data_IF_683437907125
#
_entry.id   IF_683437907125
#
_cell.length_a   1.000
_cell.length_b   1.000
_cell.length_c   1.000
_cell.angle_alpha   90.00
_cell.angle_beta   90.00
_cell.angle_gamma   90.00
#
_symmetry.space_group_name_H-M   'P 1'
#
loop_
_entity.id
_entity.type
_entity.pdbx_description
1 polymer ?
#
# COMPACT_ATOMS: atom_id res chain seq x y z
N UNK A 1 11.67 21.97 -12.99
CA UNK A 1 12.68 22.07 -12.87
C UNK A 1 12.85 23.44 -12.11
N UNK A 2 12.15 24.21 -12.83
CA UNK A 2 12.44 26.21 -12.71
C UNK A 2 12.00 26.43 -11.04
N UNK A 3 11.17 25.57 -10.82
CA UNK A 3 10.34 25.67 -9.40
C UNK A 3 11.14 25.16 -7.96
N UNK A 4 11.90 24.19 -8.61
CA UNK A 4 13.19 23.48 -7.79
C UNK A 4 14.03 24.37 -7.18
N UNK A 5 14.64 25.29 -8.44
CA UNK A 5 15.28 26.15 -7.89
C UNK A 5 14.69 27.46 -7.52
N UNK A 6 13.71 27.78 -7.98
CA UNK A 6 13.34 29.07 -7.08
C UNK A 6 12.61 28.66 -5.91
N UNK A 7 12.31 27.64 -5.15
CA UNK A 7 12.19 27.64 -3.66
C UNK A 7 13.20 27.46 -3.01
N UNK A 8 14.42 26.47 -3.66
CA UNK A 8 15.89 26.23 -3.40
C UNK A 8 16.35 27.92 -3.04
N UNK A 9 16.38 28.77 -4.05
CA UNK A 9 16.83 29.89 -3.89
C UNK A 9 15.99 31.08 -3.05
N UNK A 10 14.93 30.60 -2.89
CA UNK A 10 14.11 31.74 -1.77
C UNK A 10 14.27 30.85 -0.34
N UNK A 11 14.48 29.93 -0.13
CA UNK A 11 14.95 29.39 1.23
C UNK A 11 16.88 29.81 1.30
N UNK A 12 17.58 29.63 0.42
CA UNK A 12 18.71 30.05 0.22
C UNK A 12 18.54 31.52 0.96
N UNK A 13 17.95 31.91 0.19
CA UNK A 13 17.73 33.90 0.29
C UNK A 13 17.17 34.19 1.91
N UNK A 14 16.40 33.35 2.62
CA UNK A 14 15.69 33.26 3.42
C UNK A 14 16.98 33.25 4.62
N UNK A 15 17.26 32.07 4.55
CA UNK A 15 18.70 31.66 5.59
C UNK A 15 19.77 32.83 5.65
N UNK A 16 19.83 33.48 4.15
CA UNK A 16 21.01 34.35 4.34
C UNK A 16 20.36 35.82 5.23
N UNK A 17 19.05 36.26 4.86
CA UNK A 17 18.18 37.11 5.32
C UNK A 17 18.10 36.93 6.96
N UNK A 18 18.27 35.85 7.38
CA UNK A 18 18.57 35.52 8.93
C UNK A 18 19.60 35.77 9.54
N UNK A 19 20.66 34.63 8.50
CA UNK A 19 22.34 35.15 9.21
C UNK A 19 22.94 36.77 8.78
N UNK A 20 22.38 37.43 7.84
CA UNK A 20 22.53 38.87 7.43
C UNK A 20 21.83 40.25 8.37
N UNK A 21 20.62 39.75 8.71
CA UNK A 21 19.98 40.74 9.50
C UNK A 21 20.25 41.36 10.46
N UNK A 22 21.16 40.04 11.89
CA UNK A 22 21.41 40.54 12.73
C UNK A 22 23.47 41.33 12.37
N UNK A 23 23.68 41.17 11.36
CA UNK A 23 24.96 41.36 10.78
C UNK A 23 24.88 42.54 10.00
N UNK A 24 23.82 43.35 9.59
CA UNK A 24 23.18 44.87 9.01
C UNK A 24 22.45 45.43 10.14
N UNK A 25 21.95 45.02 10.83
CA UNK A 25 21.24 45.29 11.82
C UNK A 25 22.39 46.40 12.24
N UNK A 26 22.48 47.61 12.22
CA UNK A 26 23.01 48.73 12.57
C UNK A 26 22.26 48.96 14.98
N UNK A 27 23.30 48.60 15.43
CA UNK A 27 22.90 48.88 16.89
C UNK A 27 23.35 50.07 17.24
N UNK A 28 22.56 51.28 15.87
CA UNK A 28 22.18 52.44 16.37
C UNK A 28 20.74 53.37 16.14
N UNK A 29 20.16 52.12 16.03
CA UNK A 29 18.46 52.91 15.98
C UNK A 29 17.38 52.20 17.03
N UNK A 30 18.10 51.51 17.95
CA UNK A 30 17.20 50.78 18.86
C UNK A 30 17.86 51.30 20.10
N UNK A 31 18.58 52.18 20.92
CA UNK A 31 19.04 53.18 21.95
C UNK A 31 18.23 54.06 22.35
N UNK A 32 17.54 54.72 21.75
CA UNK A 32 16.38 55.83 22.10
C UNK A 32 15.11 55.82 22.58
N UNK A 33 14.76 54.84 22.51
CA UNK A 33 13.42 53.86 22.99
C UNK A 33 12.81 53.31 24.14
N UNK A 34 13.88 52.80 24.53
CA UNK A 34 14.28 51.24 25.45
C UNK A 34 14.91 51.95 26.82
N UNK A 35 15.37 53.38 26.98
CA UNK A 35 15.53 53.82 27.98
C UNK A 35 13.89 53.76 28.81
N UNK A 36 13.85 52.58 29.67
CA UNK A 36 12.81 52.29 30.58
C UNK A 36 13.51 53.93 31.74
N UNK A 37 12.83 54.52 31.46
CA UNK A 37 13.15 55.58 32.83
C UNK A 37 13.16 55.17 34.50
N UNK A 38 14.25 54.37 34.46
CA UNK A 38 14.48 53.66 35.79
C UNK A 38 14.40 54.61 37.09
N UNK A 39 14.44 55.54 36.90
CA UNK A 39 14.28 56.80 37.82
C UNK A 39 12.79 56.99 38.09
N UNK A 40 12.16 57.63 36.92
CA UNK A 40 11.00 57.17 36.67
C UNK A 40 9.72 56.03 37.14
N UNK A 41 10.39 55.04 37.34
CA UNK A 41 10.02 54.24 37.92
C UNK A 41 10.39 53.77 39.53
N UNK A 42 11.11 54.28 40.04
CA UNK A 42 11.78 54.27 41.36
C UNK A 42 11.11 55.37 42.13
N UNK A 43 10.75 56.72 41.46
CA UNK A 43 10.06 57.23 41.96
C UNK A 43 8.48 56.82 42.18
N UNK A 44 8.00 56.46 41.36
CA UNK A 44 6.77 55.76 41.14
C UNK A 44 6.38 54.99 42.74
N UNK A 45 7.45 54.09 42.70
CA UNK A 45 7.84 53.04 43.82
C UNK A 45 7.91 53.67 45.01
N UNK A 46 8.73 54.31 45.72
CA UNK A 46 8.99 55.08 46.21
C UNK A 46 7.74 55.69 46.76
N UNK A 47 7.03 56.53 45.73
CA UNK A 47 5.52 57.65 46.23
C UNK A 47 4.38 56.25 46.75
N UNK A 48 4.56 55.21 46.32
CA UNK A 48 3.55 54.36 46.99
C UNK A 48 3.90 53.63 48.39
N UNK A 49 5.36 53.38 48.57
CA UNK A 49 5.78 52.80 49.59
C UNK A 49 5.19 54.02 51.03
N UNK A 50 5.70 55.35 50.59
CA UNK A 50 5.03 56.07 51.42
C UNK A 50 3.97 55.82 51.97
N UNK A 51 3.02 55.54 51.15
CA UNK A 51 1.65 55.92 51.00
C UNK A 51 1.31 54.55 51.72
N UNK A 52 1.72 53.13 51.71
CA UNK A 52 1.41 52.42 52.62
C UNK A 52 1.93 52.86 53.74
N UNK A 53 3.28 53.29 54.52
CA UNK A 53 3.59 53.88 55.70
C UNK A 53 2.85 54.67 56.24
N UNK A 54 1.87 55.91 55.27
CA UNK A 54 1.17 56.43 55.80
C UNK A 54 -0.56 55.66 56.37
N UNK A 55 -0.63 54.86 55.82
CA UNK A 55 -2.07 54.23 55.53
C UNK A 55 -1.74 53.15 57.35
N UNK A 56 -0.35 52.28 57.32
CA UNK A 56 -0.18 51.57 58.96
C UNK A 56 0.23 52.22 59.97
N UNK A 57 -0.01 53.98 59.45
CA UNK A 57 0.17 55.01 60.85
C UNK A 57 -1.06 55.60 61.04
N UNK A 58 -2.18 55.55 60.58
CA UNK A 58 -3.61 55.80 60.59
C UNK A 58 -4.38 54.26 60.90
N UNK A 59 -3.74 53.36 60.92
CA UNK A 59 -4.19 51.99 61.07
C UNK A 59 -3.69 51.73 62.41
N UNK A 60 -3.06 52.50 63.01
CA UNK A 60 -2.13 52.42 64.19
C UNK A 60 -1.40 50.93 64.38
N UNK A 61 -1.01 50.45 63.21
CA UNK A 61 0.14 49.36 62.96
C UNK A 61 1.56 49.86 63.25
N UNK A 62 1.90 50.83 63.27
CA UNK A 62 2.75 51.31 63.61
C UNK A 62 3.11 52.82 64.30
N UNK A 63 3.59 52.73 65.45
CA UNK A 63 3.42 54.08 66.39
C UNK A 63 4.87 55.06 65.70
N UNK A 64 4.65 56.80 65.84
CA UNK A 64 4.98 57.52 65.43
C UNK A 64 6.75 57.47 65.12
N UNK A 65 7.86 56.93 65.90
CA UNK A 65 8.94 57.41 65.76
C UNK A 65 9.34 55.55 64.66
N UNK A 66 8.38 54.63 64.78
CA UNK A 66 8.30 53.89 63.72
C UNK A 66 8.43 54.61 62.40
N UNK A 67 7.14 54.96 62.27
CA UNK A 67 6.97 55.86 61.08
C UNK A 67 8.53 56.70 60.46
N UNK A 68 8.46 57.34 61.08
CA UNK A 68 9.81 58.41 61.42
C UNK A 68 11.22 58.18 61.25
N UNK A 69 11.37 56.70 61.02
CA UNK A 69 12.45 55.99 61.35
C UNK A 69 12.59 54.98 59.87
N UNK A 70 11.44 54.33 59.54
CA UNK A 70 11.37 53.88 58.29
C UNK A 70 10.74 54.90 56.74
N UNK A 71 10.68 56.09 57.20
CA UNK A 71 10.59 57.04 56.02
C UNK A 71 11.94 57.48 55.66
N UNK A 72 12.52 57.58 56.97
CA UNK A 72 14.51 58.34 56.74
C UNK A 72 14.85 57.17 55.57
N UNK A 73 14.85 55.75 56.47
CA UNK A 73 15.34 55.14 55.45
C UNK A 73 14.74 54.69 53.66
N UNK A 74 13.81 54.97 53.40
CA UNK A 74 13.27 54.82 52.51
C UNK A 74 13.56 56.08 51.85
N UNK A 75 13.95 57.24 51.91
CA UNK A 75 14.64 58.31 51.73
C UNK A 75 15.82 58.28 51.07
N UNK A 76 16.41 57.37 52.09
CA UNK A 76 17.87 57.53 51.61
C UNK A 76 17.89 56.29 50.88
N UNK A 77 17.41 55.10 50.23
CA UNK A 77 17.46 54.05 49.43
C UNK A 77 17.18 54.87 48.20
N UNK A 78 16.07 55.80 47.94
CA UNK A 78 16.04 56.37 46.99
C UNK A 78 16.76 57.08 46.61
N UNK A 79 18.02 57.82 47.32
CA UNK A 79 18.87 58.66 46.80
C UNK A 79 19.82 58.45 46.25
N UNK A 80 20.18 57.09 47.15
CA UNK A 80 21.35 55.98 46.55
C UNK A 80 20.83 55.49 45.27
N UNK A 81 20.06 55.26 44.91
CA UNK A 81 19.44 54.86 43.44
C UNK A 81 19.07 55.89 42.21
N UNK A 82 19.05 56.81 42.78
CA UNK A 82 18.92 58.33 41.96
C UNK A 82 20.56 58.83 41.81
N UNK A 83 21.25 58.50 42.23
CA UNK A 83 22.95 59.01 42.33
C UNK A 83 23.33 57.58 41.68
N UNK A 84 23.03 57.96 40.25
CA UNK A 84 23.56 56.42 39.33
C UNK A 84 25.29 56.11 39.65
N UNK A 85 25.90 55.86 40.49
CA UNK A 85 27.08 55.40 40.55
C UNK A 85 27.37 53.56 40.75
N UNK A 86 26.70 53.31 39.93
CA UNK A 86 27.25 51.70 39.86
C UNK A 86 27.98 51.75 38.69
N UNK A 87 29.07 51.32 38.79
CA UNK A 87 30.40 51.38 37.95
C UNK A 87 29.69 50.31 36.71
N UNK A 88 29.48 50.86 35.33
CA UNK A 88 29.82 50.08 34.35
C UNK A 88 30.53 48.97 34.41
N UNK A 89 30.76 48.25 34.18
CA UNK A 89 31.38 46.56 33.97
C UNK A 89 32.26 47.04 32.73
N UNK A 90 33.43 46.99 32.75
CA UNK A 90 34.48 47.56 32.01
C UNK A 90 34.44 46.78 30.68
N UNK A 91 33.92 47.55 29.58
CA UNK A 91 34.06 46.90 28.06
C UNK A 91 35.59 46.83 27.95
N UNK A 92 35.76 45.32 27.51
CA UNK A 92 36.64 44.68 27.31
C UNK A 92 37.36 45.36 26.26
N UNK A 93 38.02 45.76 25.40
CA UNK A 93 38.64 46.39 24.52
C UNK A 93 38.17 45.45 22.98
N UNK A 94 37.12 45.94 22.11
CA UNK A 94 36.96 45.11 20.75
C UNK A 94 36.88 45.96 19.76
N UNK A 95 38.47 46.80 19.94
CA UNK A 95 39.32 47.60 19.13
C UNK A 95 40.37 46.80 17.62
N UNK A 96 39.68 45.04 17.85
CA UNK A 96 40.35 44.45 16.92
C UNK A 96 38.84 43.33 15.86
N UNK A 97 37.80 43.13 16.29
CA UNK A 97 36.99 42.27 16.11
C UNK A 97 36.12 42.30 14.84
N UNK A 98 35.72 44.08 14.92
CA UNK A 98 34.83 44.28 14.14
C UNK A 98 35.16 44.70 12.79
N UNK A 99 35.92 44.58 11.84
CA UNK A 99 36.73 44.99 10.60
C UNK A 99 36.88 43.35 10.31
N UNK A 100 37.63 42.42 10.82
CA UNK A 100 37.41 41.58 10.57
C UNK A 100 35.87 40.26 10.74
N UNK A 101 34.94 40.86 11.65
CA UNK A 101 33.72 39.98 11.45
C UNK A 101 33.06 40.86 10.16
N UNK A 102 33.03 41.41 9.29
CA UNK A 102 32.76 42.14 8.21
C UNK A 102 33.10 40.98 6.50
N UNK A 103 34.71 41.17 7.29
CA UNK A 103 35.55 39.90 6.15
C UNK A 103 34.99 38.36 6.25
N UNK A 104 34.65 38.05 7.57
CA UNK A 104 33.99 36.68 7.71
C UNK A 104 32.86 36.43 7.32
N UNK A 105 32.08 37.40 7.89
CA UNK A 105 30.69 37.39 6.99
C UNK A 105 30.49 37.53 5.40
N UNK A 106 31.36 37.91 4.74
CA UNK A 106 31.75 37.76 3.21
C UNK A 106 31.93 36.65 2.87
N UNK A 107 32.90 36.24 3.81
CA UNK A 107 33.58 34.95 3.31
C UNK A 107 32.52 33.72 3.58
N UNK A 108 31.63 33.40 5.03
CA UNK A 108 30.89 32.71 4.92
C UNK A 108 29.53 33.22 4.40
N UNK A 109 29.16 34.18 3.81
CA UNK A 109 28.62 34.64 2.53
C UNK A 109 28.42 33.56 0.97
N UNK A 110 29.92 33.67 0.85
CA UNK A 110 29.94 32.67 -0.60
C UNK A 110 30.46 31.38 -0.10
N UNK A 111 31.39 30.81 1.24
CA UNK A 111 31.77 29.57 1.23
C UNK A 111 30.41 28.52 1.59
N UNK A 112 29.68 28.95 2.41
CA UNK A 112 28.00 28.55 3.17
C UNK A 112 27.35 27.86 1.64
N UNK A 113 26.88 28.56 0.91
CA UNK A 113 26.75 28.11 -0.49
C UNK A 113 27.37 27.08 -1.19
N UNK A 114 28.36 27.45 -1.96
CA UNK A 114 29.29 27.06 -2.35
C UNK A 114 29.42 25.53 -1.96
N UNK A 115 29.89 25.13 -0.91
CA UNK A 115 29.56 24.18 0.21
C UNK A 115 28.43 23.30 0.10
N UNK A 116 27.52 23.76 0.43
CA UNK A 116 26.35 23.17 0.30
C UNK A 116 26.14 22.67 -1.05
N UNK A 117 26.45 23.38 -2.31
CA UNK A 117 25.87 22.88 -3.82
C UNK A 117 26.96 21.66 -3.49
N UNK A 118 28.73 21.91 -2.93
CA UNK A 118 29.44 20.98 -3.00
C UNK A 118 29.48 19.49 -2.79
N UNK A 119 28.56 19.76 -1.20
CA UNK A 119 28.07 18.40 -1.14
C UNK A 119 26.27 17.79 -1.16
N UNK A 120 25.75 18.64 -1.83
CA UNK A 120 24.90 18.29 -2.61
C UNK A 120 25.11 17.29 -3.94
N UNK A 121 26.19 17.64 -4.25
CA UNK A 121 26.75 17.13 -5.39
C UNK A 121 27.64 15.82 -5.06
N UNK A 122 28.37 15.90 -3.99
CA UNK A 122 29.05 14.34 -3.47
C UNK A 122 28.18 13.64 -2.73
N UNK A 123 27.49 14.01 -1.83
CA UNK A 123 26.49 13.02 -1.42
C UNK A 123 24.70 12.90 -1.86
N UNK A 124 24.48 13.69 -2.35
CA UNK A 124 23.30 13.99 -2.97
C UNK A 124 23.03 12.91 -4.17
N UNK A 125 21.63 12.23 -4.09
CA UNK A 125 21.52 11.09 -5.33
C UNK A 125 21.17 11.51 -6.50
N UNK A 126 21.62 12.25 -7.32
CA UNK A 126 21.04 13.50 -8.66
C UNK A 126 20.42 12.05 -9.32
N UNK A 127 20.40 11.19 -9.41
CA UNK A 127 19.46 10.13 -10.23
C UNK A 127 18.37 9.56 -9.63
N UNK A 128 17.83 10.66 -8.00
CA UNK A 128 16.61 10.98 -7.72
C UNK A 128 15.79 12.08 -7.96
N UNK A 129 16.35 13.12 -8.83
CA UNK A 129 15.82 14.09 -9.32
C UNK A 129 14.84 13.48 -10.96
N UNK A 130 15.83 12.84 -11.74
CA UNK A 130 14.75 12.57 -12.82
C UNK A 130 13.90 11.59 -12.14
N UNK A 131 14.03 10.63 -11.39
CA UNK A 131 12.91 9.63 -10.46
C UNK A 131 11.72 10.76 -10.23
N UNK A 132 11.80 11.52 -9.83
CA UNK A 132 10.70 12.38 -8.94
C UNK A 132 10.42 13.60 -10.09
N UNK A 133 11.33 13.87 -10.92
CA UNK A 133 9.71 14.33 -12.25
C UNK A 133 9.59 13.77 -12.91
N UNK A 134 9.82 12.52 -13.28
CA UNK A 134 8.97 11.60 -13.82
C UNK A 134 8.02 10.84 -13.11
N UNK A 135 7.97 10.99 -11.76
CA UNK A 135 7.10 10.78 -10.60
C UNK A 135 5.89 11.50 -10.33
N UNK A 136 6.84 13.21 -11.26
CA UNK A 136 5.80 14.16 -10.81
C UNK A 136 5.14 14.93 -12.15
N UNK A 137 5.95 14.04 -12.93
CA UNK A 137 5.20 14.45 -14.88
C UNK A 137 3.96 13.64 -14.78
N UNK A 138 4.14 11.96 -14.26
CA UNK A 138 3.55 10.81 -13.97
C UNK A 138 2.09 11.66 -12.91
N UNK A 139 2.10 12.17 -12.03
CA UNK A 139 0.95 12.82 -11.59
C UNK A 139 0.56 13.73 -11.75
N UNK A 140 1.27 14.81 -12.18
CA UNK A 140 0.71 16.59 -13.47
C UNK A 140 0.19 15.65 -14.40
N UNK A 141 0.16 14.67 -15.27
CA UNK A 141 -0.37 14.09 -16.16
C UNK A 141 -1.60 13.34 -15.66
N UNK A 142 -1.59 12.65 -14.57
CA UNK A 142 -2.84 11.76 -13.87
C UNK A 142 -3.81 13.14 -13.59
N UNK A 143 -3.05 13.95 -12.99
CA UNK A 143 -3.68 15.49 -12.37
C UNK A 143 -4.62 16.55 -13.76
N UNK A 144 -4.29 16.13 -14.82
CA UNK A 144 -4.63 16.46 -15.88
C UNK A 144 -5.62 15.24 -16.49
N UNK A 145 -5.35 14.20 -16.18
CA UNK A 145 -6.96 13.55 -16.31
C UNK A 145 -7.74 13.88 -15.24
N UNK A 146 -7.69 14.04 -13.59
CA UNK A 146 -8.46 14.22 -13.12
C UNK A 146 -9.34 15.47 -12.90
N UNK A 147 -9.41 16.13 -13.74
CA UNK A 147 -10.63 16.82 -14.25
C UNK A 147 -11.66 16.68 -15.02
N UNK A 148 -12.15 15.79 -14.07
CA UNK A 148 -13.62 15.11 -14.47
C UNK A 148 -13.53 13.45 -14.73
N UNK A 149 -14.90 12.58 -13.94
CA UNK A 149 -15.02 11.72 -14.03
C UNK A 149 -13.89 10.71 -13.93
N UNK A 150 -14.33 9.72 -12.43
CA UNK A 150 -13.16 8.62 -12.39
C UNK A 150 -13.43 7.35 -13.38
N UNK A 151 -12.36 7.61 -14.48
CA UNK A 151 -12.23 6.67 -15.34
C UNK A 151 -10.76 6.35 -15.69
N UNK A 152 -10.15 5.22 -15.29
CA UNK A 152 -8.77 5.24 -16.23
C UNK A 152 -7.73 5.19 -16.06
N UNK A 153 -7.23 3.76 -15.05
CA UNK A 153 -5.45 3.84 -15.25
C UNK A 153 -5.55 3.94 -16.84
N UNK A 154 -4.21 4.29 -17.10
CA UNK A 154 -4.07 4.49 -18.38
C UNK A 154 -3.54 3.16 -19.24
N UNK A 155 -4.54 2.61 -20.28
CA UNK A 155 -4.64 1.55 -21.32
C UNK A 155 -3.39 0.81 -20.84
N UNK A 156 -2.79 -0.28 -20.84
CA UNK A 156 -1.62 -1.32 -20.82
C UNK A 156 -0.65 -0.64 -21.64
N UNK A 157 -1.30 -0.67 -23.13
CA UNK A 157 -0.64 -0.54 -24.70
C UNK A 157 -0.22 0.58 -24.57
N UNK A 158 -0.94 2.05 -23.71
CA UNK A 158 0.06 3.17 -23.73
C UNK A 158 1.11 3.17 -23.06
N UNK A 159 1.01 2.32 -21.84
CA UNK A 159 2.04 2.35 -20.72
C UNK A 159 3.06 1.80 -21.70
N UNK A 160 3.24 0.65 -22.52
CA UNK A 160 4.16 0.21 -23.04
C UNK A 160 4.77 0.84 -24.14
N UNK A 161 3.53 1.62 -24.77
CA UNK A 161 4.47 2.59 -25.96
C UNK A 161 5.33 3.39 -25.32
N UNK A 162 5.24 3.82 -24.26
CA UNK A 162 6.05 5.30 -23.56
C UNK A 162 7.59 4.29 -23.06
N UNK A 163 7.24 2.88 -22.61
CA UNK A 163 8.18 1.85 -21.83
C UNK A 163 9.19 1.41 -23.24
N UNK A 164 8.48 1.53 -24.31
CA UNK A 164 9.14 0.66 -26.08
C UNK A 164 9.93 2.66 -25.76
N UNK A 165 9.23 3.63 -26.09
CA UNK A 165 10.12 4.87 -26.06
C UNK A 165 11.37 5.30 -25.25
N UNK A 166 11.25 4.87 -23.77
CA UNK A 166 12.37 5.28 -22.89
C UNK A 166 13.17 4.12 -23.50
N UNK A 167 13.05 3.03 -23.76
CA UNK A 167 13.98 2.06 -24.30
C UNK A 167 15.06 2.42 -25.11
N UNK A 168 14.49 2.89 -26.15
CA UNK A 168 15.16 3.91 -27.62
C UNK A 168 15.72 4.52 -26.87
N UNK A 169 15.72 5.44 -25.73
CA UNK A 169 16.57 6.40 -25.32
C UNK A 169 17.39 6.43 -24.38
N UNK A 170 17.48 5.01 -23.68
CA UNK A 170 18.00 4.49 -22.92
C UNK A 170 18.24 3.21 -23.08
N UNK A 171 19.03 2.47 -24.16
CA UNK A 171 19.26 1.20 -24.62
C UNK A 171 20.09 0.05 -23.56
N UNK A 172 20.71 0.61 -22.88
CA UNK A 172 21.57 -0.21 -21.60
C UNK A 172 20.98 -0.27 -20.41
N UNK A 173 19.53 0.23 -20.05
CA UNK A 173 18.54 0.09 -19.27
C UNK A 173 18.38 -1.44 -18.97
N UNK A 174 19.19 -2.59 -18.66
CA UNK A 174 18.44 -4.06 -17.95
C UNK A 174 17.25 -3.59 -17.52
N UNK A 175 17.02 -3.20 -16.15
CA UNK A 175 15.95 -3.67 -15.77
C UNK A 175 14.61 -3.24 -16.28
N UNK A 176 14.58 -1.61 -17.47
CA UNK A 176 13.62 -1.09 -18.58
C UNK A 176 13.81 -2.54 -19.38
N UNK A 177 14.40 -2.92 -20.17
CA UNK A 177 14.11 -4.40 -20.72
C UNK A 177 13.93 -5.42 -20.00
N UNK A 178 13.76 -5.76 -19.16
CA UNK A 178 13.16 -7.01 -18.37
C UNK A 178 11.91 -6.70 -18.13
N UNK A 179 11.51 -5.47 -17.43
CA UNK A 179 10.13 -4.81 -17.02
C UNK A 179 9.51 -5.00 -18.92
N UNK A 180 9.86 -4.33 -20.01
CA UNK A 180 9.03 -4.15 -20.87
C UNK A 180 8.91 -5.81 -21.52
N UNK A 181 9.93 -6.79 -21.30
CA UNK A 181 9.89 -8.32 -21.23
C UNK A 181 8.36 -8.76 -20.48
N UNK A 182 8.36 -8.25 -19.29
CA UNK A 182 7.35 -9.11 -18.54
C UNK A 182 6.11 -8.39 -18.60
N UNK A 183 5.94 -6.93 -19.21
CA UNK A 183 4.53 -6.53 -19.65
C UNK A 183 4.14 -7.12 -21.07
N UNK A 184 5.22 -7.73 -21.77
CA UNK A 184 4.58 -8.05 -22.84
C UNK A 184 4.14 -9.44 -22.80
N UNK A 185 5.10 -10.45 -21.68
CA UNK A 185 4.43 -11.64 -21.51
C UNK A 185 3.09 -11.70 -20.96
N UNK A 186 2.84 -9.96 -19.80
CA UNK A 186 1.05 -9.92 -19.34
C UNK A 186 0.26 -9.83 -20.33
N UNK A 187 0.34 -9.13 -21.73
CA UNK A 187 -0.04 -8.91 -22.63
C UNK A 187 -0.20 -10.39 -24.03
N UNK A 188 0.14 -11.13 -23.25
CA UNK A 188 0.33 -12.44 -24.38
C UNK A 188 1.16 -12.23 -25.54
N UNK A 189 2.21 -11.61 -26.04
CA UNK A 189 2.77 -10.87 -26.99
C UNK A 189 4.22 -11.71 -26.69
N UNK A 190 4.41 -12.60 -26.66
CA UNK A 190 5.49 -13.68 -26.29
C UNK A 190 6.80 -13.32 -27.25
N UNK A 191 6.15 -13.12 -28.85
CA UNK A 191 7.33 -12.25 -29.55
C UNK A 191 8.48 -11.71 -29.09
N UNK A 192 7.36 -10.22 -28.56
CA UNK A 192 8.01 -9.31 -28.41
C UNK A 192 8.69 -8.90 -27.01
N UNK A 193 8.35 -10.30 -26.11
CA UNK A 193 9.03 -10.49 -24.80
C UNK A 193 10.32 -10.68 -25.47
N UNK A 194 9.95 -12.01 -25.87
CA UNK A 194 12.02 -12.76 -26.20
C UNK A 194 12.74 -11.78 -26.35
N UNK A 195 12.37 -10.53 -27.69
CA UNK A 195 13.03 -9.72 -27.83
C UNK A 195 13.29 -8.71 -27.39
N UNK A 196 12.99 -8.31 -26.26
CA UNK A 196 13.46 -7.31 -25.20
C UNK A 196 13.91 -7.91 -23.95
N UNK A 197 14.24 -9.57 -23.65
CA UNK A 197 14.43 -10.18 -22.45
C UNK A 197 15.52 -10.32 -23.60
N UNK A 198 15.81 -10.52 -24.50
CA UNK A 198 17.44 -10.58 -25.33
C UNK A 198 18.15 -9.73 -25.26
N UNK A 199 17.59 -8.65 -25.56
CA UNK A 199 18.55 -7.31 -25.09
C UNK A 199 19.11 -7.37 -23.57
N UNK A 200 17.98 -7.22 -22.48
CA UNK A 200 18.61 -7.82 -21.25
C UNK A 200 19.70 -8.93 -21.04
N UNK A 201 19.53 -9.74 -21.59
CA UNK A 201 20.58 -10.47 -21.48
C UNK A 201 21.79 -10.38 -22.70
N UNK A 202 21.86 -9.56 -23.71
CA UNK A 202 22.38 -8.63 -23.74
C UNK A 202 23.90 -8.27 -23.35
N UNK A 203 22.76 -7.66 -22.15
CA UNK A 203 23.59 -6.30 -21.68
C UNK A 203 24.33 -7.06 -20.43
N UNK A 204 23.19 -8.00 -19.66
CA UNK A 204 23.87 -8.69 -18.58
C UNK A 204 23.80 -10.26 -18.84
N UNK A 205 24.78 -10.92 -19.70
CA UNK A 205 24.70 -12.17 -20.18
C UNK A 205 24.65 -13.46 -18.93
N UNK A 206 25.38 -12.64 -17.76
CA UNK A 206 25.72 -13.61 -16.98
C UNK A 206 24.84 -13.38 -15.35
N UNK A 207 23.47 -12.53 -15.52
CA UNK A 207 22.89 -12.28 -14.32
C UNK A 207 21.75 -13.28 -14.41
N UNK A 208 21.56 -14.08 -13.04
CA UNK A 208 20.64 -15.67 -12.89
C UNK A 208 19.37 -15.06 -13.30
N UNK A 209 18.82 -13.98 -13.09
CA UNK A 209 17.19 -13.68 -13.32
C UNK A 209 17.31 -13.73 -14.69
N UNK A 210 17.88 -12.70 -15.44
CA UNK A 210 17.69 -12.20 -17.04
C UNK A 210 17.68 -13.58 -17.70
N UNK A 211 18.48 -14.66 -17.14
CA UNK A 211 19.10 -15.84 -17.92
C UNK A 211 17.95 -16.86 -17.80
N UNK A 212 17.04 -16.65 -16.69
CA UNK A 212 15.76 -17.47 -16.29
C UNK A 212 14.56 -16.61 -17.44
N UNK A 213 14.88 -15.39 -17.18
CA UNK A 213 14.00 -14.86 -17.61
C UNK A 213 13.27 -14.93 -19.28
N UNK A 214 14.69 -14.87 -19.73
CA UNK A 214 15.08 -15.10 -21.46
C UNK A 214 14.78 -17.02 -21.38
N UNK A 215 15.21 -17.83 -20.88
CA UNK A 215 14.71 -18.98 -21.23
C UNK A 215 13.24 -19.17 -20.86
N UNK A 216 12.31 -18.62 -20.40
CA UNK A 216 10.86 -18.48 -20.19
C UNK A 216 10.60 -18.24 -21.13
N UNK A 217 11.07 -16.87 -22.02
CA UNK A 217 10.46 -16.26 -23.32
C UNK A 217 10.76 -17.29 -24.43
N UNK A 218 12.01 -17.44 -24.71
CA UNK A 218 12.06 -18.74 -25.57
C UNK A 218 11.46 -19.51 -25.70
N UNK A 219 11.32 -20.68 -24.44
CA UNK A 219 9.88 -21.34 -24.69
C UNK A 219 8.35 -20.74 -24.73
N UNK A 220 8.20 -19.65 -24.53
CA UNK A 220 6.75 -19.41 -24.92
C UNK A 220 6.23 -19.42 -25.87
N UNK A 221 7.47 -19.05 -26.65
CA UNK A 221 7.45 -18.98 -28.26
C UNK A 221 7.72 -20.56 -28.77
N UNK A 222 7.57 -21.53 -27.82
CA UNK A 222 8.06 -22.76 -28.52
C UNK A 222 7.20 -23.69 -27.42
N UNK A 223 5.94 -23.38 -27.73
CA UNK A 223 4.81 -24.26 -26.78
C UNK A 223 5.10 -23.88 -25.47
N UNK A 224 5.80 -23.65 -24.55
CA UNK A 224 6.44 -24.08 -23.18
C UNK A 224 7.75 -25.02 -23.29
N UNK A 225 8.51 -25.40 -24.42
CA UNK A 225 8.74 -26.76 -24.77
C UNK A 225 10.38 -26.23 -23.89
N UNK A 226 10.81 -26.36 -23.01
CA UNK A 226 11.88 -26.15 -22.21
C UNK A 226 13.39 -26.68 -22.95
N UNK A 227 13.25 -27.73 -23.75
CA UNK A 227 14.69 -28.42 -24.53
C UNK A 227 15.33 -27.37 -25.84
N UNK A 228 16.20 -27.87 -25.23
CA UNK A 228 17.51 -26.82 -26.22
C UNK A 228 17.80 -25.61 -25.23
N UNK A 229 17.86 -24.45 -26.35
CA UNK A 229 18.18 -23.19 -25.58
C UNK A 229 17.82 -22.77 -24.00
N UNK A 230 16.41 -22.87 -24.09
CA UNK A 230 16.11 -22.33 -22.52
C UNK A 230 16.81 -23.73 -21.49
N UNK A 231 16.87 -24.66 -21.90
CA UNK A 231 17.06 -25.51 -20.75
C UNK A 231 18.91 -25.35 -20.42
N UNK A 232 19.23 -25.21 -21.38
CA UNK A 232 21.04 -24.62 -21.19
C UNK A 232 21.23 -23.13 -20.79
N UNK A 233 20.34 -22.43 -20.36
CA UNK A 233 20.16 -20.56 -19.91
C UNK A 233 19.73 -20.78 -18.67
N UNK A 234 18.65 -22.02 -18.45
CA UNK A 234 18.60 -22.41 -16.67
C UNK A 234 19.44 -22.90 -16.25
N UNK A 235 20.36 -24.14 -16.85
CA UNK A 235 21.68 -24.70 -15.97
C UNK A 235 22.89 -23.35 -16.02
N UNK A 236 22.99 -22.73 -16.18
CA UNK A 236 23.61 -21.33 -16.81
C UNK A 236 23.24 -20.59 -15.38
N UNK A 237 22.00 -19.70 -15.29
CA UNK A 237 21.46 -20.06 -13.77
C UNK A 237 21.67 -20.74 -12.64
N UNK A 238 21.46 -21.95 -12.83
CA UNK A 238 21.43 -22.80 -11.52
C UNK A 238 23.36 -22.91 -11.03
N UNK A 239 24.42 -22.60 -11.91
CA UNK A 239 25.60 -22.68 -11.88
C UNK A 239 25.80 -21.33 -10.98
N UNK A 240 25.24 -20.15 -11.46
CA UNK A 240 25.12 -19.13 -10.85
C UNK A 240 24.85 -18.91 -9.74
N UNK A 241 23.45 -19.49 -9.00
CA UNK A 241 22.91 -19.19 -8.11
C UNK A 241 22.08 -21.10 -7.95
N UNK A 242 22.94 -21.79 -7.08
CA UNK A 242 21.85 -22.97 -7.31
C UNK A 242 20.89 -23.06 -6.31
N UNK A 243 20.75 -22.09 -5.38
CA UNK A 243 19.66 -22.05 -4.36
C UNK A 243 18.36 -21.21 -5.28
N UNK A 244 18.60 -21.49 -6.19
CA UNK A 244 17.45 -20.11 -7.19
C UNK A 244 16.17 -21.89 -7.04
N UNK A 245 15.30 -21.22 -6.60
CA UNK A 245 13.83 -21.74 -6.34
C UNK A 245 13.19 -21.67 -7.49
N UNK A 246 13.10 -20.76 -8.26
CA UNK A 246 12.70 -20.65 -10.25
C UNK A 246 13.29 -21.61 -10.85
N UNK A 247 15.15 -21.51 -10.69
CA UNK A 247 15.75 -22.07 -11.86
C UNK A 247 15.49 -23.79 -10.91
N UNK A 248 15.60 -24.15 -10.42
CA UNK A 248 15.20 -25.70 -9.72
C UNK A 248 14.16 -25.93 -10.33
N UNK A 249 13.10 -25.05 -9.79
CA UNK A 249 11.86 -25.48 -10.60
C UNK A 249 11.44 -25.69 -12.07
N UNK A 250 12.02 -24.80 -12.81
CA UNK A 250 11.91 -24.71 -14.45
C UNK A 250 13.47 -25.75 -14.90
N UNK A 251 13.68 -26.47 -14.12
CA UNK A 251 15.23 -27.43 -14.38
C UNK A 251 14.06 -29.47 -14.12
N UNK A 252 13.45 -28.64 -13.07
CA UNK A 252 12.85 -30.09 -12.84
C UNK A 252 11.50 -30.28 -13.96
N UNK A 253 11.27 -29.18 -14.86
CA UNK A 253 10.02 -29.36 -15.95
C UNK A 253 10.65 -29.31 -17.14
N UNK A 254 12.11 -28.86 -17.33
CA UNK A 254 12.85 -29.33 -18.77
C UNK A 254 13.11 -30.73 -18.32
N UNK A 255 13.35 -31.72 -16.82
CA UNK A 255 13.59 -32.81 -17.20
C UNK A 255 12.50 -33.69 -17.02
N UNK A 256 11.25 -33.05 -16.89
CA UNK A 256 10.11 -34.13 -16.64
C UNK A 256 9.74 -34.00 -18.51
N UNK A 257 9.93 -32.73 -19.15
CA UNK A 257 10.01 -33.08 -20.91
C UNK A 257 10.58 -33.55 -21.38
N UNK A 258 11.46 -34.30 -20.94
CA UNK A 258 12.67 -35.49 -21.29
C UNK A 258 12.53 -36.55 -21.38
N UNK A 259 11.15 -37.03 -20.34
CA UNK A 259 11.11 -38.09 -19.95
C UNK A 259 11.87 -38.62 -18.66
N UNK A 260 12.49 -37.57 -17.97
CA UNK A 260 13.19 -38.22 -16.72
C UNK A 260 12.63 -37.95 -15.47
N UNK A 261 11.32 -38.46 -14.92
CA UNK A 261 10.42 -38.18 -14.38
C UNK A 261 10.87 -38.79 -13.00
N UNK A 262 11.89 -39.19 -12.72
CA UNK A 262 12.04 -39.83 -11.18
C UNK A 262 13.39 -38.52 -10.98
N UNK A 263 14.08 -37.82 -12.11
CA UNK A 263 15.12 -36.81 -11.92
C UNK A 263 14.11 -35.17 -10.95
N UNK A 264 12.93 -35.24 -12.02
CA UNK A 264 11.97 -34.36 -11.69
C UNK A 264 11.26 -34.69 -10.49
N UNK A 265 10.91 -35.29 -9.86
CA UNK A 265 10.10 -36.03 -8.73
C UNK A 265 11.26 -35.12 -7.70
N UNK A 266 12.60 -35.74 -7.34
CA UNK A 266 13.66 -35.18 -6.52
C UNK A 266 13.68 -34.01 -6.91
N UNK A 267 13.80 -33.06 -7.89
CA UNK A 267 13.75 -31.59 -7.87
C UNK A 267 13.00 -30.93 -7.45
N UNK A 268 11.67 -31.46 -7.98
CA UNK A 268 10.05 -30.59 -7.18
C UNK A 268 9.63 -30.87 -5.78
N UNK A 269 10.40 -31.90 -5.52
CA UNK A 269 10.08 -32.44 -3.61
C UNK A 269 11.42 -31.50 -3.02
N UNK A 270 12.41 -31.35 -3.29
CA UNK A 270 13.21 -30.06 -2.94
C UNK A 270 12.82 -28.70 -2.75
N UNK A 271 12.22 -28.30 -3.76
CA UNK A 271 11.66 -27.30 -4.13
C UNK A 271 10.38 -26.92 -3.29
N UNK A 272 9.27 -28.09 -3.15
CA UNK A 272 8.07 -28.02 -2.75
C UNK A 272 8.63 -27.84 -0.78
N UNK A 273 9.51 -28.61 -0.60
CA UNK A 273 10.16 -28.17 0.65
C UNK A 273 9.90 -26.83 1.81
N UNK A 274 10.52 -26.18 0.42
CA UNK A 274 10.69 -24.87 0.73
C UNK A 274 9.80 -23.33 1.01
N UNK A 275 8.48 -23.77 -0.05
CA UNK A 275 7.75 -23.32 0.04
C UNK A 275 6.50 -23.38 1.35
N UNK A 276 5.95 -22.48 1.41
CA UNK A 276 4.74 -22.37 2.64
C UNK A 276 3.35 -23.38 1.88
N UNK A 277 3.36 -24.26 2.35
CA UNK A 277 2.90 -25.11 2.31
C UNK A 277 1.23 -24.89 2.08
N UNK A 278 0.38 -23.53 2.15
CA UNK A 278 -0.64 -23.60 2.08
C UNK A 278 -0.65 -22.79 0.47
N UNK A 279 0.26 -22.22 -0.15
CA UNK A 279 0.58 -21.37 -1.31
C UNK A 279 -0.07 -22.50 -2.50
N UNK A 280 -0.39 -21.28 -3.57
CA UNK A 280 -1.24 -22.03 -4.91
C UNK A 280 -0.11 -22.35 -5.29
N UNK A 281 1.04 -21.70 -5.49
CA UNK A 281 2.40 -22.56 -6.42
C UNK A 281 2.85 -24.12 -5.48
N UNK A 282 2.92 -24.19 -3.99
CA UNK A 282 2.75 -25.53 -3.22
C UNK A 282 1.87 -26.82 -4.19
N UNK A 283 -0.02 -26.23 -4.23
CA UNK A 283 -0.15 -27.04 -4.37
C UNK A 283 -0.36 -27.56 -6.18
N UNK A 284 0.40 -26.44 -6.80
CA UNK A 284 0.40 -26.66 -8.30
C UNK A 284 1.46 -27.70 -8.39
N UNK A 285 2.60 -27.33 -7.81
CA UNK A 285 3.84 -28.30 -7.28
C UNK A 285 3.56 -29.70 -7.21
N UNK A 286 2.93 -29.95 -6.25
CA UNK A 286 2.25 -31.32 -5.98
C UNK A 286 1.59 -31.81 -6.37
N UNK A 287 0.97 -31.28 -7.38
CA UNK A 287 0.19 -31.89 -8.81
C UNK A 287 1.05 -32.41 -9.73
N UNK A 288 2.07 -31.02 -9.99
CA UNK A 288 3.33 -32.08 -11.09
C UNK A 288 4.01 -32.95 -10.35
N UNK A 289 4.46 -32.86 -9.19
CA UNK A 289 5.03 -34.18 -8.93
C UNK A 289 4.51 -35.28 -8.68
N UNK A 290 2.85 -35.56 -8.21
CA UNK A 290 2.00 -36.47 -8.64
C UNK A 290 2.16 -37.17 -10.24
N UNK A 291 1.94 -36.13 -11.05
CA UNK A 291 1.92 -36.47 -11.95
C UNK A 291 3.38 -37.37 -12.91
N UNK A 292 4.22 -36.60 -12.16
CA UNK A 292 5.95 -37.10 -12.42
C UNK A 292 5.89 -38.37 -11.99
N UNK A 293 5.44 -38.47 -10.87
CA UNK A 293 5.56 -40.09 -9.84
C UNK A 293 4.40 -40.81 -10.50
N UNK A 294 2.96 -40.77 -11.30
CA UNK A 294 2.57 -41.61 -12.05
C UNK A 294 3.06 -42.19 -13.38
N UNK A 295 3.92 -40.93 -14.03
CA UNK A 295 4.28 -41.61 -15.24
C UNK A 295 6.11 -42.39 -14.91
N UNK A 296 6.52 -42.03 -14.05
CA UNK A 296 7.83 -43.08 -13.41
C UNK A 296 7.24 -43.96 -12.83
N UNK A 297 6.19 -44.75 -12.64
CA UNK A 297 5.60 -45.69 -12.41
C UNK A 297 5.88 -46.20 -10.86
N UNK A 298 5.86 -45.10 -9.80
CA UNK A 298 6.16 -44.92 -8.84
C UNK A 298 4.75 -45.47 -8.10
N UNK A 299 4.48 -46.31 -6.85
CA UNK A 299 3.37 -47.19 -6.24
C UNK A 299 2.69 -45.84 -5.59
N UNK A 300 1.54 -45.96 -5.23
CA UNK A 300 0.36 -44.90 -4.76
C UNK A 300 1.30 -44.99 -3.06
N UNK A 301 1.60 -46.34 -2.63
CA UNK A 301 2.18 -46.18 -0.86
C UNK A 301 3.18 -45.90 -1.26
N UNK A 302 3.99 -45.72 -2.01
CA UNK A 302 5.48 -44.91 -2.06
C UNK A 302 5.01 -42.97 -2.35
N UNK A 303 3.71 -42.25 -2.73
CA UNK A 303 4.16 -41.88 -2.84
C UNK A 303 3.17 -40.68 -1.72
N UNK A 304 2.82 -41.05 -0.48
CA UNK A 304 2.18 -40.71 0.73
C UNK A 304 3.04 -40.99 1.82
N UNK A 305 4.43 -41.22 1.51
CA UNK A 305 5.70 -41.44 2.83
C UNK A 305 6.06 -41.24 3.16
N UNK A 306 5.76 -39.42 2.77
CA UNK A 306 6.98 -38.30 3.56
C UNK A 306 6.38 -37.04 3.64
N UNK A 307 6.20 -36.65 4.68
CA UNK A 307 6.03 -36.61 6.25
C UNK A 307 4.61 -36.26 6.54
N UNK A 308 4.12 -37.08 7.09
CA UNK A 308 2.78 -36.74 7.80
C UNK A 308 3.18 -36.45 9.36
N UNK A 309 4.32 -36.47 9.83
CA UNK A 309 4.79 -36.24 11.01
C UNK A 309 4.53 -34.96 11.90
N UNK A 310 3.87 -34.25 11.16
CA UNK A 310 3.24 -32.54 11.82
C UNK A 310 1.51 -32.93 12.36
N UNK A 311 1.02 -33.96 12.34
CA UNK A 311 -0.32 -33.42 12.00
C UNK A 311 -1.45 -34.75 12.85
N UNK A 312 -0.35 -35.49 13.75
CA UNK A 312 -1.32 -36.35 14.57
C UNK A 312 -1.06 -36.05 16.27
N UNK A 313 -0.90 -35.51 16.54
CA UNK A 313 -0.91 -34.76 17.96
C UNK A 313 -1.53 -34.06 18.41
N UNK A 314 -3.27 -34.00 17.93
CA UNK A 314 -3.70 -33.63 18.78
C UNK A 314 -5.28 -34.21 18.28
N UNK A 315 -5.96 -34.58 19.10
CA UNK A 315 -7.35 -35.01 18.95
C UNK A 315 -7.23 -36.72 18.86
N UNK A 316 -7.50 -37.50 20.05
CA UNK A 316 -7.83 -38.19 20.57
C UNK A 316 -7.92 -38.67 22.03
N UNK A 317 -8.86 -38.14 23.00
CA UNK A 317 -9.12 -38.58 24.30
C UNK A 317 -10.76 -38.52 24.24
N UNK A 318 -11.10 -39.64 24.59
CA UNK A 318 -12.47 -40.25 24.60
C UNK A 318 -13.32 -40.39 23.70
N UNK A 319 -14.10 -41.57 23.27
CA UNK A 319 -14.66 -42.68 24.09
C UNK A 319 -15.64 -43.62 22.90
N UNK A 320 -15.39 -45.17 22.75
CA UNK A 320 -16.30 -46.02 21.98
C UNK A 320 -17.99 -46.52 22.19
N UNK A 321 -18.77 -46.58 21.49
CA UNK A 321 -19.43 -47.80 21.22
C UNK A 321 -20.55 -47.55 20.31
N UNK A 322 -21.08 -47.99 18.96
CA UNK A 322 -21.48 -49.55 19.41
C UNK A 322 -22.19 -49.90 17.37
N UNK A 323 -22.51 -50.97 16.70
CA UNK A 323 -22.03 -50.72 15.47
C UNK A 323 -23.21 -51.80 14.33
N UNK A 324 -23.30 -50.72 13.31
CA UNK A 324 -23.75 -52.15 12.13
C UNK A 324 -25.26 -51.29 11.60
N UNK A 325 -25.96 -52.25 10.48
CA UNK A 325 -26.00 -51.59 9.06
C UNK A 325 -27.14 -52.07 8.48
N UNK A 326 -27.71 -52.22 7.38
CA UNK A 326 -28.22 -53.04 6.53
C UNK A 326 -29.43 -51.26 5.60
N UNK A 327 -29.49 -51.36 4.39
CA UNK A 327 -29.73 -52.44 3.47
C UNK A 327 -30.49 -51.80 2.17
N UNK A 328 -30.40 -51.39 1.17
CA UNK A 328 -30.69 -51.88 -0.41
C UNK A 328 -32.38 -51.66 -0.63
N UNK A 329 -32.58 -51.69 -2.00
CA UNK A 329 -33.76 -52.09 -3.10
C UNK A 329 -34.55 -50.69 -3.28
N UNK A 330 -35.67 -50.86 -4.39
CA UNK A 330 -35.17 -51.36 -5.94
C UNK A 330 -35.94 -50.55 -6.85
N UNK A 331 -35.58 -50.23 -8.29
CA UNK A 331 -36.30 -51.04 -9.39
C UNK A 331 -37.46 -50.71 -9.88
N UNK A 332 -37.73 -49.78 -10.85
CA UNK A 332 -39.05 -50.17 -12.04
C UNK A 332 -38.11 -48.37 -12.73
N UNK A 333 -38.36 -48.51 -14.17
CA UNK A 333 -38.84 -49.45 -15.21
C UNK A 333 -40.10 -49.08 -16.12
N UNK A 334 -40.15 -48.60 -17.75
CA UNK A 334 -40.45 -48.66 -18.47
C UNK A 334 -41.13 -47.10 -18.88
N UNK A 335 -41.65 -46.51 -20.32
CA UNK A 335 -41.12 -46.98 -21.37
C UNK A 335 -41.68 -46.04 -22.18
N UNK A 336 -40.85 -45.81 -23.29
CA UNK A 336 -41.07 -45.15 -25.02
C UNK A 336 -42.65 -43.98 -25.39
N UNK A 337 -42.44 -43.20 -25.95
CA UNK A 337 -42.30 -42.46 -26.84
C UNK A 337 -43.71 -41.15 -27.25
N UNK A 338 -43.93 -40.88 -28.22
CA UNK A 338 -43.55 -40.25 -29.39
C UNK A 338 -43.63 -38.89 -29.66
N UNK A 339 -42.77 -38.67 -30.64
CA UNK A 339 -42.74 -37.15 -31.37
C UNK A 339 -43.93 -36.58 -32.03
N UNK A 340 -43.96 -35.13 -31.59
CA UNK A 340 -45.10 -34.71 -32.93
C UNK A 340 -44.79 -33.58 -33.60
N UNK A 341 -45.18 -33.34 -34.61
CA UNK A 341 -44.17 -32.05 -35.58
C UNK A 341 -45.49 -31.70 -36.44
N UNK A 342 -44.99 -30.20 -36.21
CA UNK A 342 -45.69 -29.18 -37.15
C UNK A 342 -45.24 -27.86 -36.98
N UNK A 343 -44.25 -26.82 -37.43
CA UNK A 343 -44.20 -25.93 -38.44
C UNK A 343 -45.85 -25.11 -38.34
N UNK A 344 -45.19 -23.77 -38.21
CA UNK A 344 -45.44 -22.51 -38.86
C UNK A 344 -44.81 -21.27 -38.22
N UNK A 345 -43.62 -20.58 -39.25
CA UNK A 345 -43.31 -19.14 -39.29
C UNK A 345 -44.06 -18.65 -40.79
N UNK A 346 -44.68 -17.20 -40.65
CA UNK A 346 -43.93 -16.27 -40.56
C UNK A 346 -44.55 -14.71 -40.16
N UNK A 347 -43.52 -13.95 -39.56
CA UNK A 347 -43.85 -12.69 -39.72
C UNK A 347 -44.31 -11.71 -38.73
N UNK A 348 -43.47 -10.73 -37.55
CA UNK A 348 -43.23 -9.72 -37.74
C UNK A 348 -42.87 -9.07 -36.39
N UNK A 349 -41.39 -8.91 -36.19
CA UNK A 349 -41.31 -7.71 -34.80
C UNK A 349 -42.08 -6.32 -34.62
N UNK A 350 -42.16 -6.18 -32.96
CA UNK A 350 -40.90 -5.50 -32.83
C UNK A 350 -40.51 -5.50 -31.48
N UNK A 351 -38.83 -4.93 -31.68
CA UNK A 351 -38.29 -5.06 -30.38
C UNK A 351 -38.71 -4.95 -29.47
N UNK A 352 -37.35 -5.84 -28.22
CA UNK A 352 -37.67 -5.59 -26.69
C UNK A 352 -38.45 -6.00 -26.10
N UNK A 353 -37.65 -6.89 -25.59
CA UNK A 353 -38.09 -7.83 -24.06
C UNK A 353 -36.60 -8.63 -23.76
N UNK A 354 -35.67 -8.21 -22.85
CA UNK A 354 -34.79 -9.06 -21.83
C UNK A 354 -34.74 -10.32 -21.60
N UNK A 355 -33.93 -11.17 -22.62
CA UNK A 355 -33.80 -12.41 -21.77
C UNK A 355 -32.83 -12.21 -20.52
N UNK A 356 -33.68 -12.72 -19.63
CA UNK A 356 -33.58 -12.77 -17.84
C UNK A 356 -32.42 -13.41 -17.61
N UNK A 357 -30.88 -12.28 -17.31
CA UNK A 357 -29.93 -12.57 -16.99
C UNK A 357 -30.47 -12.92 -15.84
N UNK A 358 -29.23 -14.15 -14.91
CA UNK A 358 -29.00 -14.61 -14.20
C UNK A 358 -29.09 -13.71 -12.78
N UNK A 359 -29.68 -13.45 -12.26
CA UNK A 359 -29.51 -12.29 -10.79
C UNK A 359 -30.47 -12.47 -9.76
N UNK A 360 -29.35 -12.37 -8.33
CA UNK A 360 -30.14 -12.91 -7.41
C UNK A 360 -31.11 -11.50 -6.66
N UNK A 361 -32.14 -11.41 -6.54
CA UNK A 361 -32.65 -9.99 -5.58
C UNK A 361 -32.53 -10.38 -4.23
N UNK A 362 -31.63 -9.59 -3.11
CA UNK A 362 -31.24 -9.60 -2.11
C UNK A 362 -31.27 -8.24 -1.33
N UNK A 363 -32.12 -8.62 -0.16
CA UNK A 363 -33.05 -7.82 0.78
C UNK A 363 -31.97 -8.10 2.09
N UNK A 364 -31.15 -6.60 2.25
CA UNK A 364 -30.20 -6.78 3.57
C UNK A 364 -31.02 -5.70 5.00
N UNK A 365 -30.78 -6.29 5.92
CA UNK A 365 -30.98 -5.70 6.83
C UNK A 365 -30.22 -5.59 7.99
N UNK A 366 -30.34 -4.34 9.47
CA UNK A 366 -28.76 -4.36 10.24
C UNK A 366 -29.86 -5.02 11.79
N UNK A 367 -29.19 -6.12 12.44
CA UNK A 367 -30.03 -6.04 13.19
C UNK A 367 -29.61 -5.31 14.32
N UNK A 368 -30.52 -5.17 15.25
CA UNK A 368 -30.54 -4.11 16.01
C UNK A 368 -30.05 -4.59 17.77
N UNK A 369 -29.05 -5.32 17.25
CA UNK A 369 -28.39 -6.02 19.06
C UNK A 369 -26.86 -5.41 17.96
N UNK A 370 -26.48 -5.08 17.16
CA UNK A 370 -25.11 -4.58 16.60
C UNK A 370 -25.43 -3.32 15.99
N UNK A 371 -26.02 -2.48 16.13
CA UNK A 371 -26.57 -1.46 14.92
C UNK A 371 -25.91 -0.31 15.50
N UNK A 372 -25.58 -0.15 17.27
CA UNK A 372 -24.82 0.66 17.68
C UNK A 372 -23.11 0.50 16.79
N UNK A 373 -22.86 -0.40 16.54
CA UNK A 373 -21.50 -0.51 16.47
C UNK A 373 -21.41 -0.14 14.69
N UNK A 374 -22.39 0.02 13.89
CA UNK A 374 -22.54 0.95 12.68
C UNK A 374 -22.35 2.06 12.53
N UNK A 375 -21.44 3.07 12.02
CA UNK A 375 -21.10 4.26 12.48
C UNK A 375 -22.24 4.67 10.91
N UNK A 376 -22.56 5.98 10.95
CA UNK A 376 -23.52 6.47 9.79
C UNK A 376 -23.10 6.63 8.05
N UNK A 377 -21.77 6.90 8.46
CA UNK A 377 -20.75 7.00 7.58
C UNK A 377 -20.05 5.82 7.03
N UNK A 378 -20.77 4.33 7.85
CA UNK A 378 -20.22 2.96 7.16
C UNK A 378 -20.63 2.77 5.87
N UNK A 379 -19.75 2.17 5.10
CA UNK A 379 -19.68 1.40 3.75
C UNK A 379 -20.37 -0.14 3.98
N UNK A 380 -21.80 -0.27 3.25
CA UNK A 380 -22.51 -1.92 3.55
C UNK A 380 -22.03 -2.42 1.67
N UNK A 381 -21.43 -3.19 2.00
CA UNK A 381 -20.76 -3.87 0.46
C UNK A 381 -21.60 -5.16 0.83
N UNK A 382 -22.83 -5.42 -0.75
CA UNK A 382 -23.79 -6.72 -0.67
C UNK A 382 -22.55 -7.38 -1.65
N UNK A 383 -22.36 -8.64 -1.29
CA UNK A 383 -21.67 -9.53 -2.23
C UNK A 383 -22.43 -10.92 -2.65
N UNK A 384 -21.95 -11.49 -3.68
CA UNK A 384 -22.19 -12.89 -3.86
C UNK A 384 -20.88 -13.28 -4.15
N UNK A 385 -20.59 -14.85 -3.53
CA UNK A 385 -19.31 -15.59 -3.51
C UNK A 385 -19.66 -16.88 -4.11
N UNK A 386 -17.95 -17.78 -4.51
CA UNK A 386 -18.68 -19.09 -4.99
C UNK A 386 -18.66 -19.94 -3.81
N UNK A 387 -19.75 -20.80 -4.16
CA UNK A 387 -19.74 -21.97 -2.71
C UNK A 387 -18.50 -22.75 -2.28
N UNK A 388 -18.74 -22.80 -3.61
CA UNK A 388 -17.17 -23.86 -3.39
C UNK A 388 -16.17 -23.29 -4.78
N UNK A 389 -14.46 -22.90 -4.83
CA UNK A 389 -14.46 -21.76 -5.55
C UNK A 389 -13.41 -21.30 -4.51
N UNK A 390 -12.45 -20.14 -5.55
CA UNK A 390 -11.58 -18.89 -5.02
C UNK A 390 -12.61 -18.33 -4.10
N UNK A 391 -12.15 -17.49 -2.67
CA UNK A 391 -13.43 -16.73 -1.80
C UNK A 391 -13.40 -15.33 -2.16
N UNK A 392 -13.15 -15.07 -3.60
CA UNK A 392 -13.24 -13.87 -4.23
C UNK A 392 -14.67 -13.79 -4.74
N UNK A 393 -15.54 -12.23 -4.30
CA UNK A 393 -16.82 -11.85 -4.61
C UNK A 393 -16.73 -11.46 -6.20
N UNK A 394 -17.65 -12.59 -6.63
CA UNK A 394 -18.49 -12.50 -8.16
C UNK A 394 -19.22 -11.40 -8.35
N UNK A 395 -19.92 -10.69 -7.45
CA UNK A 395 -20.54 -9.81 -7.71
C UNK A 395 -20.77 -9.02 -6.73
N UNK A 396 -20.65 -7.29 -6.50
CA UNK A 396 -20.45 -6.57 -5.35
C UNK A 396 -21.38 -5.40 -5.74
N UNK A 397 -22.19 -4.93 -5.19
CA UNK A 397 -23.14 -4.00 -4.63
C UNK A 397 -22.32 -2.94 -3.40
N UNK A 398 -22.05 -1.74 -3.55
CA UNK A 398 -21.94 -1.06 -2.62
C UNK A 398 -22.90 0.06 -2.36
N UNK A 399 -23.47 0.47 -1.17
CA UNK A 399 -24.43 0.92 -0.70
C UNK A 399 -24.20 2.16 0.97
N UNK A 400 -24.54 2.55 1.45
CA UNK A 400 -24.12 3.52 2.50
C UNK A 400 -25.63 2.44 4.19
N UNK A 401 -24.68 2.49 4.79
CA UNK A 401 -25.33 2.04 6.28
C UNK A 401 -27.01 2.55 6.24
N UNK A 402 -27.23 3.58 6.32
CA UNK A 402 -28.37 4.75 6.29
C UNK A 402 -29.34 4.44 5.11
N UNK A 403 -29.10 3.82 4.31
CA UNK A 403 -29.63 2.81 3.24
C UNK A 403 -30.36 1.88 3.42
N UNK A 404 -30.45 1.17 4.46
CA UNK A 404 -30.88 -0.16 5.19
C UNK A 404 -32.41 0.14 6.00
N UNK A 405 -33.12 -0.82 5.67
CA UNK A 405 -32.70 -2.05 5.21
C UNK A 405 -32.84 -1.69 3.60
N UNK A 406 -32.40 -2.44 2.81
CA UNK A 406 -32.48 -2.31 1.37
C UNK A 406 -32.31 -3.78 0.25
N UNK A 407 -33.15 -3.39 -0.78
CA UNK A 407 -33.21 -4.58 -1.73
C UNK A 407 -32.65 -3.86 -2.95
N UNK A 408 -31.59 -4.88 -3.57
CA UNK A 408 -30.74 -5.14 -4.19
C UNK A 408 -30.65 -6.33 -5.09
N UNK A 409 -30.20 -6.24 -6.84
CA UNK A 409 -30.08 -7.29 -7.40
C UNK A 409 -28.95 -7.62 -7.99
N UNK A 410 -28.46 -8.45 -7.14
CA UNK A 410 -26.66 -9.21 -8.12
C UNK A 410 -26.99 -9.55 -9.23
N UNK A 411 -26.48 -9.15 -10.75
CA UNK A 411 -26.42 -10.40 -11.93
C UNK A 411 -25.01 -10.16 -12.29
N UNK A 412 -24.91 -10.61 -13.40
CA UNK A 412 -23.39 -10.94 -13.93
C UNK A 412 -23.10 -9.36 -14.63
N UNK A 413 -23.97 -8.54 -14.97
CA UNK A 413 -23.04 -7.09 -15.49
C UNK A 413 -22.34 -6.62 -14.12
N UNK A 414 -22.27 -7.35 -13.37
CA UNK A 414 -21.98 -6.33 -11.61
C UNK A 414 -20.40 -7.04 -11.63
N UNK A 415 -20.17 -8.10 -12.47
CA UNK A 415 -19.02 -9.37 -12.61
C UNK A 415 -17.77 -8.72 -12.55
N UNK A 416 -16.72 -8.20 -11.55
CA UNK A 416 -15.41 -7.64 -12.35
C UNK A 416 -14.82 -7.96 -13.09
N UNK A 417 -14.54 -9.37 -13.36
CA UNK A 417 -13.67 -10.02 -14.52
C UNK A 417 -14.81 -10.98 -15.03
N UNK A 418 -14.66 -10.60 -16.65
CA UNK A 418 -16.02 -11.13 -17.81
C UNK A 418 -15.68 -12.66 -17.72
N UNK A 419 -14.76 -14.12 -17.20
CA UNK A 419 -14.66 -14.84 -16.81
C UNK A 419 -15.08 -15.72 -15.54
N UNK A 420 -15.84 -14.56 -14.34
CA UNK A 420 -16.08 -15.16 -13.41
C UNK A 420 -17.49 -14.10 -12.37
N UNK A 421 -18.22 -14.99 -13.58
CA UNK A 421 -19.48 -14.53 -13.44
C UNK A 421 -20.44 -14.88 -12.49
N UNK A 422 -21.91 -14.73 -11.68
CA UNK A 422 -22.20 -15.32 -10.92
C UNK A 422 -22.81 -16.63 -11.79
N UNK A 423 -23.01 -16.53 -12.68
CA UNK A 423 -24.10 -17.58 -13.62
C UNK A 423 -22.99 -18.42 -13.49
N UNK A 424 -21.72 -17.94 -13.71
CA UNK A 424 -20.32 -19.72 -13.80
C UNK A 424 -20.72 -20.72 -13.26
N UNK A 425 -21.57 -20.44 -11.76
CA UNK A 425 -21.37 -21.12 -11.15
C UNK A 425 -22.93 -21.47 -10.25
N UNK A 426 -22.56 -22.86 -10.04
CA UNK A 426 -24.56 -23.37 -9.62
C UNK A 426 -24.84 -22.84 -8.47
N UNK A 427 -23.97 -22.79 -6.86
CA UNK A 427 -24.51 -22.22 -6.17
C UNK A 427 -23.11 -21.35 -5.49
N UNK A 428 -23.96 -20.04 -5.17
CA UNK A 428 -23.05 -18.95 -4.46
C UNK A 428 -23.67 -18.97 -3.08
N UNK A 429 -22.54 -18.17 -2.07
CA UNK A 429 -22.87 -17.28 -0.94
C UNK A 429 -23.40 -15.98 -1.11
N UNK A 430 -24.35 -15.91 -0.41
CA UNK A 430 -24.47 -14.53 -0.40
C UNK A 430 -23.89 -13.39 0.86
N UNK A 431 -23.71 -12.31 0.86
CA UNK A 431 -23.07 -11.67 2.20
C UNK A 431 -23.54 -10.47 2.32
N UNK A 432 -23.37 -9.82 3.07
CA UNK A 432 -23.53 -8.18 3.27
C UNK A 432 -22.38 -8.27 4.67
N UNK A 433 -21.79 -6.81 4.39
CA UNK A 433 -20.53 -6.31 5.43
C UNK A 433 -20.96 -4.97 5.63
N UNK A 434 -20.87 -4.47 6.72
CA UNK A 434 -20.27 -3.11 7.10
C UNK A 434 -19.12 -3.00 7.05
N UNK A 435 -18.49 -2.16 6.51
CA UNK A 435 -17.31 -1.72 6.76
C UNK A 435 -16.58 -0.49 7.18
N UNK A 436 -15.82 -0.01 8.26
CA UNK A 436 -15.53 1.53 8.62
C UNK A 436 -14.42 1.85 7.88
N UNK A 437 -13.63 0.98 7.36
CA UNK A 437 -12.45 1.52 6.92
C UNK A 437 -12.60 1.26 5.06
N UNK A 438 -13.85 1.25 4.35
CA UNK A 438 -14.35 1.68 3.52
C UNK A 438 -13.89 0.38 2.52
N UNK A 439 -13.15 -0.66 2.94
CA UNK A 439 -12.59 -1.57 2.19
C UNK A 439 -13.27 -2.72 1.89
N UNK A 440 -13.63 -3.52 0.81
CA UNK A 440 -14.57 -4.49 0.59
C UNK A 440 -13.98 -5.91 1.37
N UNK A 441 -12.30 -6.11 1.57
CA UNK A 441 -11.95 -7.44 2.24
C UNK A 441 -12.48 -7.22 3.83
N UNK A 442 -12.43 -8.47 4.81
CA UNK A 442 -12.68 -8.87 5.76
C UNK A 442 -11.75 -8.06 6.33
N UNK A 443 -11.86 -7.45 7.29
CA UNK A 443 -11.30 -6.44 8.60
C UNK A 443 -12.11 -7.29 9.71
N UNK A 444 -10.79 -7.61 11.14
CA UNK A 444 -11.62 -7.22 12.44
C UNK A 444 -12.50 -6.20 12.52
N UNK A 445 -13.58 -6.54 13.22
CA UNK A 445 -14.38 -5.22 13.98
C UNK A 445 -15.52 -4.89 12.71
N UNK A 446 -15.15 -5.79 11.59
CA UNK A 446 -16.36 -5.40 10.73
C UNK A 446 -17.41 -6.00 10.74
N UNK A 447 -19.04 -5.67 10.48
CA UNK A 447 -20.34 -6.65 10.82
C UNK A 447 -20.68 -7.55 9.78
N UNK A 448 -21.44 -8.72 9.84
CA UNK A 448 -21.15 -9.23 8.61
C UNK A 448 -22.20 -10.26 8.83
N UNK A 449 -22.91 -10.35 7.56
CA UNK A 449 -24.43 -11.88 7.72
C UNK A 449 -23.76 -12.34 6.19
N UNK A 450 -23.92 -13.95 6.35
CA UNK A 450 -24.26 -14.79 5.15
C UNK A 450 -25.07 -15.55 5.22
N UNK A 451 -25.63 -16.11 3.97
CA UNK A 451 -26.76 -16.96 3.73
C UNK A 451 -25.57 -18.36 3.77
N UNK A 452 -26.54 -19.59 3.78
CA UNK A 452 -25.53 -21.32 3.28
C UNK A 452 -25.64 -20.93 1.62
N UNK A 453 -25.44 -22.00 1.32
CA UNK A 453 -25.17 -21.87 -0.12
C UNK A 453 -26.60 -22.01 -0.59
N UNK A 454 -26.60 -20.74 -1.58
CA UNK A 454 -28.21 -20.78 -2.83
C UNK A 454 -27.79 -21.06 -4.40
N UNK A 455 -28.96 -21.70 -5.21
CA UNK A 455 -29.17 -21.16 -6.42
C UNK A 455 -28.23 -20.02 -6.89
N UNK A 456 -27.41 -20.17 -7.91
CA UNK A 456 -27.15 -18.79 -8.44
C UNK A 456 -28.37 -18.25 -9.53
N UNK A 457 -29.54 -18.58 -10.18
CA UNK A 457 -30.49 -18.32 -10.53
C UNK A 457 -31.75 -18.35 -9.53
N UNK A 458 -31.54 -18.64 -8.36
CA UNK A 458 -32.67 -17.90 -7.17
C UNK A 458 -33.57 -16.88 -8.33
N UNK A 459 -34.99 -17.13 -8.15
CA UNK A 459 -36.02 -16.39 -8.58
C UNK A 459 -36.57 -15.86 -7.01
N UNK A 460 -36.51 -16.47 -5.97
CA UNK A 460 -37.17 -15.91 -4.70
C UNK A 460 -36.41 -15.13 -4.13
N UNK A 461 -36.59 -13.73 -4.02
CA UNK A 461 -35.79 -12.68 -3.09
C UNK A 461 -35.26 -13.72 -1.80
N UNK A 462 -33.73 -13.49 -1.19
CA UNK A 462 -32.79 -13.85 -0.24
C UNK A 462 -33.29 -12.61 0.69
N UNK A 463 -32.72 -12.92 1.80
CA UNK A 463 -33.11 -11.93 2.51
C UNK A 463 -31.51 -12.26 3.59
N UNK A 464 -31.11 -11.06 4.29
CA UNK A 464 -29.59 -11.64 4.60
C UNK A 464 -29.76 -10.04 5.88
N UNK A 465 -29.55 -10.86 7.29
CA UNK A 465 -29.77 -9.81 8.55
C UNK A 465 -28.20 -9.60 8.57
N UNK A 466 -27.31 -8.81 8.71
CA UNK A 466 -26.05 -8.57 9.54
C UNK A 466 -26.23 -8.73 11.27
N UNK A 467 -25.47 -9.55 11.41
CA UNK A 467 -25.55 -9.94 13.04
C UNK A 467 -24.60 -10.37 13.57
N UNK A 468 -23.53 -10.46 12.93
CA UNK A 468 -22.18 -10.77 13.41
C UNK A 468 -20.79 -9.91 13.29
N UNK A 469 -19.96 -9.40 14.54
CA UNK A 469 -18.85 -9.23 14.54
C UNK A 469 -17.45 -9.51 13.94
N UNK A 470 -16.69 -9.41 13.23
CA UNK A 470 -15.85 -10.49 12.34
C UNK A 470 -14.91 -10.23 13.71
N UNK A 471 -13.72 -11.30 13.80
CA UNK A 471 -13.04 -11.21 15.53
C UNK A 471 -11.79 -10.62 14.80
#
# INVERSE_FOLDING_TARGET
MIVFWILVAGLAGLALLFALAPLLGTSAAAEDQNEINLDEINLQLFKQKVAELDADLTTGKLDQSQYDAARQDLEREALNNIRGDQPKPAQATATAAESNAKLTARLLLVILPLLTVGLYLLLGNRDIIPMLATSAADQSLAARGHSGTAEGMPALDVLVKRLEERMQQTPNDVEGWVMLGRTYFTMRDTTKAEAALAKAHELMPTDSQVLLTYAEAIAANQDNNLQGRPSELIAQALKLNPEDVTARWLSGMSAFQRGQYNAAVVTWKNVLAELDPNSEDANQLRSSIANAEQRAGVPPEARQAAPRAAQTQNDNARNPADPRPNSQQTAELISDQPTEVATDTPTAEPNTTDQAAAGIQVTVSLSPSIADNAAPESTVFIYAKAAEGPPMPLAVQRIGVAALPATVRLDDSMAMMPTLKLSSFPQVIVGARVSSSGQALPQSGDLQGETGPIPSNSAEPVSISIDQVLP
#
